data_IF_793925788371
#
_entry.id   IF_793925788371
#
_cell.length_a   1.000
_cell.length_b   1.000
_cell.length_c   1.000
_cell.angle_alpha   90.00
_cell.angle_beta   90.00
_cell.angle_gamma   90.00
#
_symmetry.space_group_name_H-M   'P 1'
#
loop_
_entity.id
_entity.type
_entity.pdbx_description
1 polymer ?
#
# COMPACT_ATOMS: atom_id res chain seq x y z
N UNK A 1 -6.93 1.26 12.07
CA UNK A 1 -6.69 1.42 10.49
C UNK A 1 -5.42 1.58 10.37
N UNK A 2 -4.42 0.65 9.79
CA UNK A 2 -3.30 1.18 8.88
C UNK A 2 -3.34 0.90 7.30
N UNK A 3 -2.23 2.02 6.91
CA UNK A 3 -2.53 2.09 5.79
C UNK A 3 -0.66 1.94 4.97
N UNK A 4 -0.86 1.19 4.32
CA UNK A 4 0.22 1.32 3.27
C UNK A 4 0.46 1.57 2.25
N UNK A 5 1.18 2.37 1.80
CA UNK A 5 1.07 2.78 0.16
C UNK A 5 2.28 2.88 -0.50
N UNK A 6 2.03 2.14 -2.04
CA UNK A 6 3.07 1.62 -3.22
C UNK A 6 2.59 2.25 -4.37
N UNK A 7 3.65 3.03 -4.77
CA UNK A 7 3.52 3.23 -5.91
C UNK A 7 4.24 2.45 -7.21
N UNK A 8 3.43 2.03 -8.59
CA UNK A 8 4.14 0.85 -9.38
C UNK A 8 4.35 1.73 -10.39
N UNK A 9 5.50 1.73 -11.18
CA UNK A 9 5.60 2.12 -11.70
C UNK A 9 6.61 1.64 -12.87
N UNK A 10 5.97 1.39 -14.44
CA UNK A 10 6.60 0.73 -15.51
C UNK A 10 7.17 1.79 -16.92
N UNK A 11 7.05 1.35 -17.92
CA UNK A 11 7.58 2.06 -19.16
C UNK A 11 6.12 2.56 -19.62
N UNK A 12 4.83 1.98 -19.22
CA UNK A 12 3.39 2.25 -20.05
C UNK A 12 3.05 3.38 -18.47
N UNK A 13 3.49 3.50 -17.65
CA UNK A 13 1.98 3.97 -16.83
C UNK A 13 3.05 3.96 -15.32
N UNK A 14 2.76 4.65 -14.18
CA UNK A 14 2.76 4.70 -13.28
C UNK A 14 1.42 4.76 -12.33
N UNK A 15 1.26 3.39 -11.66
CA UNK A 15 -0.13 3.47 -10.64
C UNK A 15 0.04 3.25 -9.15
N UNK A 16 -0.84 4.18 -8.32
CA UNK A 16 -0.50 4.19 -7.26
C UNK A 16 -1.57 3.53 -6.59
N UNK A 17 -0.97 2.47 -5.09
CA UNK A 17 -2.09 1.81 -4.92
C UNK A 17 -1.87 1.97 -2.85
N UNK A 18 -2.85 1.90 -2.04
CA UNK A 18 -2.77 1.75 -0.89
C UNK A 18 -3.85 0.84 -0.39
N UNK A 19 -3.19 -0.14 0.35
CA UNK A 19 -3.58 -1.37 0.87
C UNK A 19 -3.68 -0.41 2.25
N UNK A 20 -5.32 -0.82 2.99
CA UNK A 20 -5.79 -0.27 3.94
C UNK A 20 -6.05 -1.83 5.20
N UNK A 21 -5.81 -1.57 6.49
CA UNK A 21 -6.18 -2.84 7.42
C UNK A 21 -6.40 -1.93 8.43
N UNK A 22 -6.82 -3.15 9.39
CA UNK A 22 -7.51 -2.62 10.53
C UNK A 22 -6.51 -3.00 12.06
N UNK A 23 -5.54 -3.73 11.64
CA UNK A 23 -4.39 -4.14 12.37
C UNK A 23 -3.41 -3.59 12.43
N UNK A 24 -2.87 -2.83 13.44
CA UNK A 24 -1.94 -1.77 13.90
C UNK A 24 -0.52 -2.01 13.86
N UNK A 25 -0.42 -3.61 14.68
CA UNK A 25 0.72 -4.18 15.55
C UNK A 25 1.42 -5.12 14.82
N UNK A 26 1.12 -5.23 13.62
CA UNK A 26 2.07 -5.95 12.53
C UNK A 26 3.07 -5.60 11.95
N UNK A 27 4.22 -4.59 11.59
CA UNK A 27 4.63 -3.60 10.51
C UNK A 27 5.24 -3.85 9.47
N UNK A 28 6.04 -5.59 10.44
CA UNK A 28 6.71 -6.06 9.14
C UNK A 28 5.91 -7.63 7.98
N UNK A 29 4.92 -7.89 8.81
CA UNK A 29 4.56 -9.25 8.61
C UNK A 29 3.34 -8.38 7.65
N UNK A 30 2.88 -7.48 7.98
CA UNK A 30 1.98 -7.01 7.03
C UNK A 30 2.21 -5.99 6.22
N UNK A 31 3.55 -5.29 6.02
CA UNK A 31 4.12 -4.91 4.21
C UNK A 31 4.53 -6.46 3.85
N UNK A 32 5.26 -7.60 4.82
CA UNK A 32 5.45 -8.19 3.33
C UNK A 32 4.02 -8.82 2.83
N UNK A 33 3.17 -9.25 3.31
CA UNK A 33 1.69 -9.33 2.98
C UNK A 33 1.05 -7.88 1.73
N UNK A 34 1.12 -6.96 2.58
CA UNK A 34 0.82 -6.07 1.84
C UNK A 34 1.42 -6.15 0.44
N UNK A 35 2.66 -6.34 0.04
CA UNK A 35 3.59 -6.21 -1.15
C UNK A 35 3.08 -7.04 -1.83
N UNK A 36 2.94 -8.66 -1.36
CA UNK A 36 2.49 -9.86 -2.16
C UNK A 36 1.18 -9.04 -2.85
N UNK A 37 0.21 -8.72 -1.97
CA UNK A 37 -0.80 -8.16 -2.57
C UNK A 37 -1.14 -7.14 -3.84
N UNK A 38 0.10 -6.27 -3.79
CA UNK A 38 0.42 -5.13 -4.75
C UNK A 38 0.94 -6.06 -6.19
N UNK A 39 1.61 -7.15 -5.61
CA UNK A 39 2.46 -7.92 -6.80
C UNK A 39 1.47 -8.48 -7.43
N UNK A 40 0.57 -9.69 -6.60
CA UNK A 40 -0.89 -9.91 -7.18
C UNK A 40 -1.82 -8.77 -8.56
N UNK A 41 -1.67 -7.81 -7.91
CA UNK A 41 -2.32 -7.09 -8.64
C UNK A 41 -1.96 -6.29 -10.23
N UNK A 42 -0.72 -6.17 -9.83
CA UNK A 42 0.49 -5.71 -11.35
C UNK A 42 0.42 -7.24 -11.87
N UNK A 43 0.35 -8.22 -11.61
CA UNK A 43 0.50 -9.05 -12.54
C UNK A 43 -0.81 -9.42 -13.16
N UNK A 44 -2.12 -9.07 -12.47
CA UNK A 44 -3.63 -9.09 -12.91
C UNK A 44 -3.48 -8.22 -13.65
N UNK A 45 -3.37 -6.91 -13.56
CA UNK A 45 -3.88 -5.76 -13.95
C UNK A 45 -2.66 -5.00 -15.20
N UNK A 46 -1.30 -5.27 -15.15
CA UNK A 46 -0.16 -4.79 -15.86
C UNK A 46 0.27 -5.54 -16.18
N UNK A 47 0.16 -5.57 -17.62
CA UNK A 47 0.94 -7.09 -18.47
C UNK A 47 2.43 -6.89 -17.99
N UNK A 48 2.67 -8.02 -17.87
CA UNK A 48 4.46 -8.38 -17.56
C UNK A 48 4.93 -7.54 -17.98
N UNK A 49 5.62 -6.49 -17.37
CA UNK A 49 6.64 -5.50 -18.44
C UNK A 49 8.45 -6.22 -17.85
N UNK A 50 8.69 -6.21 -18.49
CA UNK A 50 10.25 -6.32 -18.06
C UNK A 50 10.91 -5.43 -17.36
N UNK A 51 10.65 -4.48 -16.83
CA UNK A 51 11.05 -3.35 -16.06
C UNK A 51 9.40 -3.01 -15.35
N UNK A 52 9.80 -3.11 -14.09
CA UNK A 52 8.61 -2.80 -13.10
C UNK A 52 9.09 -2.30 -11.69
N UNK A 53 9.19 -1.40 -11.67
CA UNK A 53 9.85 -0.49 -10.31
C UNK A 53 8.46 -0.03 -9.06
N UNK A 54 8.97 -0.65 -8.03
CA UNK A 54 8.37 -0.47 -7.13
C UNK A 54 8.44 0.58 -5.92
N UNK A 55 7.51 1.50 -5.24
CA UNK A 55 8.25 2.80 -4.78
C UNK A 55 7.67 2.28 -3.44
N UNK A 56 8.18 2.23 -1.92
CA UNK A 56 7.02 2.13 -0.73
C UNK A 56 7.19 2.60 0.37
N UNK A 57 6.79 2.86 1.40
CA UNK A 57 6.94 3.56 2.64
C UNK A 57 7.88 1.94 3.33
N UNK A 58 8.91 2.92 3.41
CA UNK A 58 9.76 1.20 4.25
C UNK A 58 8.94 1.37 5.82
N UNK A 59 9.38 0.19 6.33
CA UNK A 59 9.34 -0.13 7.83
C UNK A 59 10.21 0.97 8.53
N UNK A 60 9.30 1.75 9.63
CA UNK A 60 9.89 2.77 10.51
C UNK A 60 11.75 2.36 10.84
N UNK A 61 11.82 1.21 11.06
CA UNK A 61 12.88 0.70 11.26
C UNK A 61 14.09 -0.12 10.06
N UNK A 62 15.21 -0.03 9.88
CA UNK A 62 16.14 -0.34 9.03
C UNK A 62 15.89 -1.54 8.98
N UNK A 63 15.93 -2.59 10.02
CA UNK A 63 15.79 -3.52 9.93
C UNK A 63 14.48 -4.27 9.51
N UNK A 64 13.70 -3.73 9.35
CA UNK A 64 12.40 -4.09 8.94
C UNK A 64 12.68 -4.49 7.36
N UNK A 65 12.95 -3.15 6.78
CA UNK A 65 13.50 -2.70 5.45
C UNK A 65 13.96 -3.60 5.26
N UNK A 66 15.46 -4.25 5.60
CA UNK A 66 16.66 -5.45 5.61
C UNK A 66 15.42 -6.70 4.64
N UNK A 67 14.61 -6.91 6.01
CA UNK A 67 13.87 -8.29 5.95
C UNK A 67 12.91 -8.16 5.10
N UNK A 68 12.30 -7.42 4.67
CA UNK A 68 11.24 -6.77 3.39
C UNK A 68 12.48 -7.45 1.93
N UNK A 69 13.47 -6.47 2.12
CA UNK A 69 14.17 -6.66 0.92
C UNK A 69 14.32 -8.07 0.26
N UNK A 70 15.31 -8.93 1.89
CA UNK A 70 15.14 -10.23 1.97
C UNK A 70 14.13 -11.35 1.50
N UNK A 71 12.73 -11.02 2.11
CA UNK A 71 12.05 -11.61 1.24
C UNK A 71 11.48 -11.49 -0.03
N UNK A 72 11.74 -10.39 -0.18
CA UNK A 72 11.60 -10.01 -1.84
C UNK A 72 12.70 -10.31 -2.94
N UNK A 73 13.97 -10.49 -2.41
CA UNK A 73 14.88 -10.92 -3.36
C UNK A 73 14.96 -12.74 -3.34
N UNK A 74 13.93 -13.47 -3.05
CA UNK A 74 13.25 -14.76 -2.86
C UNK A 74 12.26 -14.77 -4.02
N UNK A 75 11.41 -13.97 -4.16
CA UNK A 75 10.57 -14.16 -5.60
C UNK A 75 10.86 -13.86 -6.68
N UNK A 76 10.39 -14.72 -7.68
CA UNK A 76 10.54 -15.36 -8.87
C UNK A 76 10.86 -13.87 -10.13
N UNK A 77 10.45 -12.50 -9.68
CA UNK A 77 11.13 -11.32 -10.60
C UNK A 77 11.95 -10.96 -10.71
N UNK A 78 12.94 -11.11 -11.77
CA UNK A 78 14.49 -10.89 -11.63
C UNK A 78 14.22 -9.24 -12.28
N UNK A 79 13.47 -9.27 -12.89
CA UNK A 79 12.91 -7.47 -13.54
C UNK A 79 12.76 -6.20 -12.58
N UNK A 80 12.12 -7.04 -11.68
CA UNK A 80 11.03 -5.69 -10.58
C UNK A 80 12.35 -5.23 -9.76
N UNK A 81 12.51 -4.13 -9.81
CA UNK A 81 13.13 -3.22 -8.75
C UNK A 81 12.49 -2.73 -8.04
N UNK A 82 12.79 -3.00 -6.43
CA UNK A 82 11.92 -2.33 -5.31
C UNK A 82 12.64 -0.88 -4.54
N UNK A 83 12.54 0.13 -4.23
CA UNK A 83 12.71 1.22 -3.47
C UNK A 83 12.04 1.41 -2.04
N UNK A 84 12.88 1.90 -1.47
CA UNK A 84 12.26 1.94 -0.22
C UNK A 84 12.72 3.24 0.62
N UNK A 85 12.10 4.06 1.04
CA UNK A 85 12.18 5.09 1.35
C UNK A 85 12.99 4.99 2.88
N UNK A 86 14.31 5.52 3.25
CA UNK A 86 14.57 5.13 4.67
C UNK A 86 14.91 6.22 5.51
N UNK A 87 14.57 7.28 5.29
CA UNK A 87 14.37 8.73 5.77
C UNK A 87 12.98 8.09 7.17
N UNK A 88 14.17 8.23 8.54
CA UNK A 88 13.26 8.63 9.40
C UNK A 88 11.93 9.69 9.51
N UNK A 89 12.36 10.94 8.88
CA UNK A 89 11.51 12.02 8.26
C UNK A 89 10.75 11.34 6.62
N UNK A 90 9.75 10.87 6.70
CA UNK A 90 8.69 10.07 5.47
C UNK A 90 8.58 11.34 4.48
N UNK A 91 9.76 11.60 3.67
CA UNK A 91 9.55 12.36 2.66
C UNK A 91 9.85 11.53 1.26
N UNK A 92 8.89 10.89 0.81
CA UNK A 92 8.87 10.22 -0.60
C UNK A 92 7.71 10.69 -1.31
N UNK A 93 7.79 10.14 -2.47
CA UNK A 93 6.30 10.15 -3.01
C UNK A 93 5.14 9.34 -2.42
N UNK A 94 5.25 8.03 -1.71
CA UNK A 94 4.02 7.76 -1.02
C UNK A 94 3.76 8.02 0.33
N UNK A 95 4.31 9.03 0.81
CA UNK A 95 3.74 10.00 1.39
C UNK A 95 3.10 10.86 1.44
N UNK A 96 2.93 11.61 0.18
CA UNK A 96 2.20 12.41 -0.33
C UNK A 96 0.94 11.58 -0.68
N UNK A 97 1.04 10.19 -0.91
CA UNK A 97 0.10 9.71 -1.52
C UNK A 97 -0.76 8.96 -0.41
N UNK A 98 0.25 8.70 0.75
CA UNK A 98 -0.36 8.26 2.07
C UNK A 98 -1.06 9.45 2.99
N UNK A 99 -0.67 10.70 2.95
CA UNK A 99 -1.39 11.99 3.17
C UNK A 99 -2.75 12.16 2.24
N UNK A 100 -3.06 12.02 1.33
CA UNK A 100 -4.15 12.06 0.86
C UNK A 100 -5.09 11.37 0.82
N UNK A 101 -4.56 9.63 1.37
CA UNK A 101 -5.52 9.06 1.26
C UNK A 101 -6.53 9.51 3.00
N UNK A 102 -5.65 9.87 3.46
CA UNK A 102 -6.42 9.81 5.12
C UNK A 102 -6.88 11.49 4.90
N UNK A 103 -6.35 12.68 4.10
CA UNK A 103 -7.01 13.54 4.07
C UNK A 103 -8.71 14.05 3.32
N UNK A 104 -8.42 12.42 2.40
CA UNK A 104 -10.10 12.32 1.47
C UNK A 104 -10.82 11.54 2.86
N UNK A 105 -10.55 11.09 3.63
CA UNK A 105 -11.40 10.06 4.84
C UNK A 105 -11.19 11.15 5.87
N UNK A 106 -10.44 12.37 6.43
CA UNK A 106 -10.76 13.58 7.26
C UNK A 106 -11.97 14.57 6.56
N UNK A 107 -11.67 14.52 5.37
CA UNK A 107 -13.19 15.33 4.58
C UNK A 107 -14.29 14.36 4.70
N UNK A 108 -14.32 13.69 4.20
CA UNK A 108 -15.17 12.39 4.27
C UNK A 108 -16.52 12.63 5.70
N UNK A 109 -15.75 12.52 6.76
CA UNK A 109 -16.61 12.44 7.68
C UNK A 109 -17.37 13.72 8.32
N UNK A 110 -16.84 15.00 8.19
CA UNK A 110 -17.57 15.97 8.61
C UNK A 110 -18.40 16.61 7.50
N UNK A 111 -18.25 15.84 6.36
CA UNK A 111 -19.24 16.53 4.80
C UNK A 111 -20.47 15.14 4.71
N UNK A 112 -20.22 14.21 5.33
CA UNK A 112 -21.27 13.11 5.40
C UNK A 112 -22.10 12.96 6.28
N UNK A 113 -23.48 12.10 6.55
CA UNK A 113 -24.14 12.00 7.35
C UNK A 113 -23.52 10.77 8.34
N UNK A 114 -23.67 10.82 9.51
CA UNK A 114 -23.06 9.96 10.67
C UNK A 114 -23.15 7.99 10.14
N UNK A 115 -24.07 8.27 9.76
CA UNK A 115 -24.44 6.59 8.93
C UNK A 115 -23.34 6.09 8.04
N UNK A 116 -22.99 7.23 7.38
CA UNK A 116 -21.80 7.18 6.35
C UNK A 116 -20.72 7.65 6.74
N UNK A 117 -20.49 7.67 8.25
CA UNK A 117 -19.24 8.15 8.19
C UNK A 117 -18.40 6.86 8.17
N UNK A 118 -16.69 7.00 7.67
CA UNK A 118 -15.90 5.69 8.08
C UNK A 118 -15.32 5.25 8.99
N UNK A 119 -15.70 4.31 9.41
CA UNK A 119 -15.71 4.03 11.05
C UNK A 119 -14.63 2.98 10.82
N UNK A 120 -14.31 1.96 9.79
CA UNK A 120 -13.59 0.65 9.55
C UNK A 120 -12.73 1.54 7.81
N UNK A 121 -11.57 0.11 8.39
CA UNK A 121 -10.84 -0.10 7.14
C UNK A 121 -11.81 -0.38 6.08
N UNK A 122 -12.72 -1.23 5.99
CA UNK A 122 -13.94 -1.62 4.94
C UNK A 122 -14.31 -0.77 4.03
N UNK A 123 -14.95 -0.03 5.60
CA UNK A 123 -16.02 1.38 5.13
C UNK A 123 -14.70 2.41 4.32
N UNK A 124 -13.52 2.50 4.71
CA UNK A 124 -12.22 3.70 4.40
C UNK A 124 -12.19 3.04 2.84
N UNK A 125 -12.47 1.82 2.68
CA UNK A 125 -11.68 1.40 1.26
C UNK A 125 -13.18 1.42 0.04
N UNK A 126 -14.27 1.22 0.58
CA UNK A 126 -15.53 1.44 -0.15
C UNK A 126 -16.00 2.82 -0.48
N UNK A 127 -15.84 3.73 0.69
CA UNK A 127 -16.00 5.04 -0.02
C UNK A 127 -15.26 6.08 -0.48
N UNK A 128 -13.33 5.78 -0.18
CA UNK A 128 -12.82 6.27 -0.34
C UNK A 128 -12.37 6.17 -2.20
N UNK A 129 -12.56 4.55 -2.85
CA UNK A 129 -12.53 4.20 -3.81
C UNK A 129 -13.62 4.73 -5.01
N UNK A 130 -14.61 5.45 -4.43
CA UNK A 130 -15.34 6.41 -5.59
C UNK A 130 -14.88 7.79 -6.02
N UNK A 131 -14.35 8.12 -4.96
CA UNK A 131 -13.52 9.78 -4.68
C UNK A 131 -11.60 10.08 -4.87
N UNK A 132 -11.63 8.58 -4.86
CA UNK A 132 -9.83 8.65 -5.49
C UNK A 132 -9.66 7.64 -6.75
N UNK A 133 -10.25 8.61 -7.91
CA UNK A 133 -9.79 7.83 -9.34
C UNK A 133 -8.19 7.95 -9.59
N UNK A 134 -8.29 6.16 -9.99
CA UNK A 134 -6.63 6.24 -10.59
C UNK A 134 -6.07 5.48 -9.36
N UNK A 135 -6.35 5.34 -8.45
CA UNK A 135 -5.85 4.83 -6.99
C UNK A 135 -6.32 3.25 -6.84
N UNK A 136 -5.68 2.47 -6.53
CA UNK A 136 -6.27 1.17 -6.21
C UNK A 136 -6.37 0.95 -4.64
N UNK A 137 -7.47 0.92 -4.32
CA UNK A 137 -7.24 0.66 -2.99
C UNK A 137 -7.85 -0.64 -2.45
N UNK A 138 -7.08 -1.56 -1.56
CA UNK A 138 -7.51 -3.13 -1.27
C UNK A 138 -7.38 -3.30 0.16
N UNK A 139 -8.69 -3.67 0.91
CA UNK A 139 -9.20 -3.41 1.94
C UNK A 139 -7.93 -5.47 2.53
N UNK A 140 -7.25 -5.47 3.38
CA UNK A 140 -6.33 -6.31 3.90
C UNK A 140 -7.11 -7.17 4.88
N UNK A 141 -7.59 -8.60 4.91
CA UNK A 141 -8.72 -9.03 6.37
C UNK A 141 -7.33 -9.55 7.39
N UNK A 142 -7.53 -9.32 8.60
CA UNK A 142 -6.44 -10.31 9.71
C UNK A 142 -6.06 -11.27 9.48
N UNK A 143 -7.21 -11.92 8.98
CA UNK A 143 -6.90 -13.61 8.87
C UNK A 143 -6.19 -14.62 7.87
N UNK A 144 -5.32 -13.38 7.00
CA UNK A 144 -4.33 -13.46 5.62
C UNK A 144 -2.96 -13.53 6.76
N UNK A 145 -3.02 -12.99 7.74
CA UNK A 145 -1.76 -12.59 8.57
C UNK A 145 -0.95 -13.58 8.81
N UNK A 146 -1.68 -14.71 9.08
CA UNK A 146 -1.13 -16.18 9.54
C UNK A 146 -0.06 -17.16 8.85
N UNK A 147 0.36 -16.06 7.83
CA UNK A 147 1.08 -17.00 7.10
C UNK A 147 2.87 -16.71 7.36
N UNK A 148 2.84 -15.02 8.16
CA UNK A 148 4.55 -15.38 7.76
C UNK A 148 5.35 -14.92 9.29
#
# INVERSE_FOLDING_TARGET
VAIFTCVVTTRKSTNSSAIISEDPCDAAAHTCLFLEKVKEWVQDNIAVYPHVTYVSLGAASHFKNRYQLHQFAKNNCPQARWLFSSSGHYKNACDGFGGLVKHQAMLNNPRERPINAIQTARTMVSVLSEKLKGVYLVYLYENKIVRY
#
